data_IF_244231321755
#
_entry.id   IF_244231321755
#
_cell.length_a   1.000
_cell.length_b   1.000
_cell.length_c   1.000
_cell.angle_alpha   90.00
_cell.angle_beta   90.00
_cell.angle_gamma   90.00
#
_symmetry.space_group_name_H-M   'P 1'
#
loop_
_entity.id
_entity.type
_entity.pdbx_description
1 polymer ?
#
# COMPACT_ATOMS: atom_id res chain seq x y z
N UNK A 1 9.48 -5.48 9.72
CA UNK A 1 8.55 -5.28 8.32
C UNK A 1 7.59 -4.70 8.36
N UNK A 2 7.70 -3.96 6.95
CA UNK A 2 6.18 -2.50 7.01
C UNK A 2 6.20 -2.47 5.29
N UNK A 3 5.15 -1.95 5.08
CA UNK A 3 4.63 -1.26 3.54
C UNK A 3 5.45 -0.53 2.51
N UNK A 4 5.03 -0.50 1.84
CA UNK A 4 6.26 0.50 0.85
C UNK A 4 5.77 1.33 1.21
N UNK A 5 4.76 2.09 1.75
CA UNK A 5 4.41 3.57 2.06
C UNK A 5 3.30 3.74 3.26
N UNK A 6 3.79 3.19 4.16
CA UNK A 6 3.48 3.62 6.03
C UNK A 6 2.60 4.78 6.16
N UNK A 7 1.38 4.67 6.29
CA UNK A 7 0.82 6.16 5.96
C UNK A 7 1.29 7.26 6.93
N UNK A 8 1.80 6.85 7.89
CA UNK A 8 2.59 8.04 9.14
C UNK A 8 3.34 8.59 8.41
N UNK A 9 4.24 7.85 7.43
CA UNK A 9 5.42 8.85 6.66
C UNK A 9 4.62 8.97 5.83
N UNK A 10 3.96 9.05 5.09
CA UNK A 10 3.10 9.90 3.98
C UNK A 10 2.52 11.35 4.97
N UNK A 11 2.27 11.13 6.10
CA UNK A 11 1.31 12.22 6.96
C UNK A 11 2.67 13.19 6.99
N UNK A 12 3.79 12.39 7.40
CA UNK A 12 5.13 13.48 7.94
C UNK A 12 5.50 14.49 6.76
N UNK A 13 5.82 13.44 5.67
CA UNK A 13 6.08 14.58 4.29
C UNK A 13 5.18 15.32 3.43
N UNK A 14 3.78 14.65 3.97
CA UNK A 14 2.67 16.04 3.04
C UNK A 14 2.97 16.77 4.28
N UNK A 15 2.77 17.00 5.04
CA UNK A 15 2.92 17.82 6.55
C UNK A 15 4.05 18.73 6.29
N UNK A 16 5.06 18.26 5.78
CA UNK A 16 6.39 19.29 5.85
C UNK A 16 6.47 20.17 4.45
N UNK A 17 6.22 19.36 3.27
CA UNK A 17 5.91 19.75 2.04
C UNK A 17 4.54 21.01 1.79
N UNK A 18 3.56 21.11 2.63
CA UNK A 18 2.04 22.10 2.82
C UNK A 18 2.38 22.60 3.67
N UNK A 19 3.42 22.48 4.72
CA UNK A 19 4.04 23.84 5.50
C UNK A 19 3.49 24.81 5.25
N UNK A 20 2.72 26.23 6.02
CA UNK A 20 2.39 27.50 5.56
C UNK A 20 3.83 28.43 5.41
N UNK A 21 4.72 27.96 6.59
CA UNK A 21 5.49 29.13 6.44
C UNK A 21 7.24 28.50 5.65
N UNK A 22 7.35 27.50 5.61
CA UNK A 22 8.83 26.62 5.18
C UNK A 22 8.79 25.86 3.93
N UNK A 23 7.06 25.48 3.36
CA UNK A 23 6.90 24.17 2.56
C UNK A 23 5.97 25.26 1.41
N UNK A 24 5.74 24.23 0.22
CA UNK A 24 5.58 24.76 -1.17
C UNK A 24 4.21 25.31 -0.80
N UNK A 25 4.02 26.60 -1.30
CA UNK A 25 2.81 27.50 -0.83
C UNK A 25 2.10 27.51 -2.31
N UNK A 26 2.07 27.06 -3.15
CA UNK A 26 1.50 26.76 -4.49
C UNK A 26 0.96 25.23 -4.26
N UNK A 27 0.04 24.75 -4.01
CA UNK A 27 -0.15 23.31 -3.67
C UNK A 27 -0.65 22.43 -5.12
N UNK A 28 -0.91 23.10 -6.14
CA UNK A 28 -1.02 22.42 -7.47
C UNK A 28 0.56 21.77 -8.10
N UNK A 29 1.24 22.72 -7.33
CA UNK A 29 2.56 22.02 -8.07
C UNK A 29 2.55 20.56 -7.30
N UNK A 30 2.41 20.36 -6.37
CA UNK A 30 2.46 19.15 -5.18
C UNK A 30 1.56 17.95 -5.66
N UNK A 31 2.35 16.87 -6.42
CA UNK A 31 1.75 15.45 -6.83
C UNK A 31 1.79 14.25 -5.67
N UNK A 32 0.98 13.69 -5.24
CA UNK A 32 0.85 12.52 -4.50
C UNK A 32 1.06 11.46 -5.66
N UNK A 33 2.80 10.86 -5.23
CA UNK A 33 2.84 9.48 -6.30
C UNK A 33 2.00 8.30 -5.46
N UNK A 34 0.99 7.25 -5.59
CA UNK A 34 1.50 6.14 -4.87
C UNK A 34 1.68 5.02 -5.84
N UNK A 35 2.52 4.56 -4.65
CA UNK A 35 3.45 3.11 -5.09
C UNK A 35 2.28 1.73 -4.91
N UNK A 36 2.33 1.27 -6.27
CA UNK A 36 1.72 -0.07 -5.76
C UNK A 36 2.58 -1.26 -6.09
N UNK A 37 3.70 -0.76 -5.26
CA UNK A 37 4.81 -2.37 -5.43
C UNK A 37 4.42 -2.89 -3.64
N UNK A 38 4.20 -4.21 -4.14
CA UNK A 38 3.98 -4.96 -2.92
C UNK A 38 5.29 -5.72 -2.62
N UNK A 39 5.62 -5.59 -0.70
CA UNK A 39 6.69 -6.14 -0.28
C UNK A 39 6.31 -7.20 0.65
N UNK A 40 7.14 -8.36 0.69
CA UNK A 40 7.17 -9.40 1.50
C UNK A 40 8.29 -9.86 2.32
N UNK A 41 7.99 -10.31 3.53
CA UNK A 41 8.97 -10.52 4.24
C UNK A 41 8.57 -12.00 5.17
N UNK A 42 9.60 -12.56 4.86
CA UNK A 42 9.18 -13.58 5.99
C UNK A 42 9.76 -13.51 7.40
N UNK A 43 8.44 -14.50 8.07
CA UNK A 43 8.27 -13.77 9.48
C UNK A 43 8.36 -15.59 10.52
N UNK A 44 8.63 -15.20 11.28
CA UNK A 44 8.85 -16.80 12.35
C UNK A 44 6.89 -17.14 13.15
N UNK A 45 7.18 -17.80 13.30
CA UNK A 45 5.47 -18.79 14.29
C UNK A 45 5.00 -17.51 15.25
N UNK A 46 6.04 -16.33 15.90
CA UNK A 46 5.67 -15.13 16.23
C UNK A 46 5.13 -14.04 15.88
N UNK A 47 5.64 -14.01 14.74
CA UNK A 47 5.19 -13.06 13.43
C UNK A 47 6.34 -12.00 13.63
N UNK A 48 7.51 -12.29 13.95
CA UNK A 48 8.54 -11.84 14.41
C UNK A 48 9.21 -11.77 12.82
N UNK A 49 9.98 -10.98 12.25
CA UNK A 49 10.60 -10.86 11.19
C UNK A 49 12.00 -11.79 11.32
N UNK A 50 11.74 -13.27 10.48
CA UNK A 50 13.04 -14.56 10.36
C UNK A 50 14.23 -14.03 9.61
N UNK A 51 13.76 -13.45 8.25
CA UNK A 51 15.37 -13.58 7.54
C UNK A 51 15.36 -11.50 6.83
N UNK A 52 16.47 -10.64 6.47
CA UNK A 52 16.28 -9.82 6.24
C UNK A 52 15.92 -9.60 4.40
N UNK A 53 15.89 -10.74 4.16
CA UNK A 53 15.38 -10.89 2.21
C UNK A 53 14.37 -9.98 2.05
N UNK A 54 14.04 -9.16 1.41
CA UNK A 54 12.84 -8.53 0.45
C UNK A 54 12.63 -9.26 -0.08
N UNK A 55 11.30 -9.79 -0.16
CA UNK A 55 10.44 -10.51 -1.75
C UNK A 55 9.83 -9.24 -2.18
N UNK A 56 9.79 -9.34 -3.34
CA UNK A 56 8.65 -7.99 -4.05
C UNK A 56 8.13 -8.74 -5.56
N UNK A 57 6.97 -9.14 -5.12
CA UNK A 57 6.04 -10.22 -5.96
C UNK A 57 5.76 -9.19 -7.35
N UNK A 58 5.13 -9.52 -8.25
CA UNK A 58 4.15 -8.87 -9.13
C UNK A 58 3.11 -9.19 -8.75
N UNK A 59 2.27 -8.12 -9.07
CA UNK A 59 0.50 -8.11 -8.90
C UNK A 59 0.10 -9.67 -9.32
N UNK A 60 0.16 -10.35 -10.10
CA UNK A 60 -0.29 -11.60 -10.71
C UNK A 60 -0.39 -12.57 -9.57
N UNK A 61 1.55 -12.50 -8.92
CA UNK A 61 1.46 -13.19 -7.85
C UNK A 61 1.09 -12.77 -6.44
N UNK A 62 0.78 -11.08 -6.42
CA UNK A 62 0.15 -10.90 -5.07
C UNK A 62 -1.35 -11.69 -4.77
N UNK A 63 -2.06 -11.61 -6.45
CA UNK A 63 -3.39 -12.15 -6.52
C UNK A 63 -3.78 -13.58 -6.15
N UNK A 64 -2.33 -14.64 -6.75
CA UNK A 64 -2.70 -15.80 -6.55
C UNK A 64 -2.50 -16.21 -5.10
N UNK A 65 -1.94 -15.26 -4.16
CA UNK A 65 -1.39 -15.47 -2.90
C UNK A 65 -2.66 -14.98 -2.15
N UNK A 66 -3.55 -13.77 -2.34
CA UNK A 66 -4.74 -13.61 -2.17
C UNK A 66 -5.62 -14.30 -2.12
N UNK A 67 -5.44 -15.22 -3.23
CA UNK A 67 -6.55 -16.15 -3.47
C UNK A 67 -6.35 -17.72 -2.70
N UNK A 68 -5.53 -17.90 -2.01
CA UNK A 68 -5.12 -19.33 -1.28
C UNK A 68 -6.29 -19.14 -0.16
N UNK A 69 -6.29 -20.34 -0.25
CA UNK A 69 -7.14 -20.45 0.82
C UNK A 69 -7.07 -20.39 2.85
N UNK A 70 -5.82 -20.25 2.47
CA UNK A 70 -4.85 -20.29 4.02
C UNK A 70 -4.68 -19.33 4.48
N UNK A 71 -5.24 -18.57 3.46
CA UNK A 71 -4.02 -16.61 3.54
C UNK A 71 -4.61 -16.39 4.14
N UNK A 72 -4.35 -15.71 5.55
CA UNK A 72 -4.99 -14.38 6.82
C UNK A 72 -4.80 -12.86 6.17
N UNK A 73 -5.58 -12.57 5.63
CA UNK A 73 -5.70 -10.80 5.53
C UNK A 73 -5.89 -9.79 6.43
N UNK A 74 -5.08 -9.40 6.90
CA UNK A 74 -5.95 -7.80 7.79
C UNK A 74 -5.46 -7.31 7.51
N UNK A 75 -6.24 -5.80 8.28
CA UNK A 75 -5.83 -4.39 7.70
C UNK A 75 -4.92 -3.91 9.41
N UNK A 76 -3.75 -3.34 9.09
CA UNK A 76 -2.93 -2.30 10.31
C UNK A 76 -3.49 -1.14 9.97
N UNK A 77 -4.16 -0.48 11.19
CA UNK A 77 -4.99 0.52 11.09
C UNK A 77 -3.23 1.58 11.28
N UNK A 78 -2.99 1.56 12.10
CA UNK A 78 -1.23 2.36 12.24
C UNK A 78 -1.07 2.58 10.74
N UNK A 79 -0.61 1.72 9.77
CA UNK A 79 -0.21 2.06 8.83
C UNK A 79 -0.93 1.94 7.73
N UNK A 80 -2.63 2.14 8.02
CA UNK A 80 -3.55 1.87 6.56
C UNK A 80 -2.79 1.30 5.54
N UNK A 81 -2.28 0.23 5.88
CA UNK A 81 -1.74 -0.99 4.89
C UNK A 81 -3.03 -1.80 4.77
N UNK A 82 -2.87 -3.31 4.10
CA UNK A 82 -3.14 -4.00 4.19
C UNK A 82 -2.25 -4.88 4.16
N UNK A 83 -1.76 -6.27 5.09
CA UNK A 83 -1.11 -7.36 4.77
C UNK A 83 -1.71 -8.51 4.69
N UNK A 84 -1.36 -9.74 3.79
CA UNK A 84 -1.92 -10.98 3.89
C UNK A 84 -0.62 -11.70 4.53
N UNK A 85 -1.05 -12.99 5.35
CA UNK A 85 -0.22 -14.14 6.52
C UNK A 85 -0.12 -15.36 5.02
N UNK A 86 0.55 -15.81 4.47
CA UNK A 86 0.13 -17.02 3.96
C UNK A 86 1.89 -18.08 4.13
N UNK A 87 1.63 -19.13 3.66
CA UNK A 87 2.47 -20.33 4.08
C UNK A 87 3.10 -20.31 2.30
N UNK A 88 4.69 -20.25 2.36
CA UNK A 88 4.87 -21.00 0.49
C UNK A 88 5.01 -22.60 0.45
N UNK A 89 5.04 -23.23 -0.64
CA UNK A 89 4.94 -24.34 -1.03
C UNK A 89 6.58 -25.20 0.20
N UNK A 90 7.56 -24.02 -0.20
CA UNK A 90 8.70 -24.55 0.47
C UNK A 90 8.36 -24.54 2.27
N UNK A 91 7.08 -24.40 2.67
CA UNK A 91 6.82 -23.72 4.09
C UNK A 91 7.61 -22.98 4.96
N UNK A 92 7.67 -21.69 4.11
CA UNK A 92 7.83 -20.32 4.90
C UNK A 92 6.95 -19.71 4.79
N UNK A 93 6.77 -19.23 5.99
CA UNK A 93 5.30 -17.82 6.26
C UNK A 93 6.13 -16.56 5.72
N UNK A 94 5.30 -16.14 4.94
CA UNK A 94 5.40 -14.53 4.65
C UNK A 94 4.26 -13.64 4.75
N UNK A 95 4.62 -12.31 5.01
CA UNK A 95 4.03 -11.36 5.57
C UNK A 95 3.93 -11.07 4.33
N UNK A 96 3.09 -10.26 3.62
CA UNK A 96 3.31 -9.46 2.23
C UNK A 96 2.41 -8.47 2.19
N UNK A 97 2.56 -7.22 2.54
CA UNK A 97 2.07 -5.77 2.26
C UNK A 97 1.82 -5.52 0.84
N UNK A 98 0.49 -4.93 0.98
CA UNK A 98 0.32 -4.41 -0.82
C UNK A 98 -0.45 -3.07 -0.24
N UNK A 99 -0.92 -2.61 -1.77
CA UNK A 99 -2.20 -1.42 -1.63
C UNK A 99 -3.39 -2.27 -1.38
N UNK A 100 -4.90 -1.81 -1.03
CA UNK A 100 -6.04 -2.28 -1.76
C UNK A 100 -6.83 -0.61 -1.84
N UNK A 101 -8.06 -1.09 -1.84
CA UNK A 101 -9.19 0.23 -2.18
C UNK A 101 -9.00 0.86 -1.29
N UNK A 102 -8.93 0.16 0.21
CA UNK A 102 -9.05 1.19 1.51
C UNK A 102 -7.61 2.02 1.91
N UNK A 103 -6.67 1.50 1.41
CA UNK A 103 -5.52 2.01 1.91
C UNK A 103 -5.07 3.32 0.99
N UNK A 104 -5.88 2.97 -0.27
CA UNK A 104 -5.54 4.44 -1.20
C UNK A 104 -6.20 5.22 -0.97
N UNK A 105 -7.70 4.79 -0.80
CA UNK A 105 -8.62 6.03 -0.30
C UNK A 105 -8.34 6.78 0.83
N UNK A 106 -7.93 6.44 1.77
CA UNK A 106 -7.26 6.82 3.06
C UNK A 106 -5.93 7.82 2.32
N UNK A 107 -5.11 7.35 1.62
CA UNK A 107 -3.95 8.10 1.44
C UNK A 107 -4.66 9.28 0.42
N UNK A 108 -5.95 9.06 -0.57
CA UNK A 108 -5.76 9.77 -1.53
C UNK A 108 -6.99 11.01 -0.48
N UNK A 109 -7.54 10.79 0.68
CA UNK A 109 -8.10 11.63 1.63
C UNK A 109 -6.96 12.20 2.37
N UNK A 110 -6.32 12.00 2.84
CA UNK A 110 -5.07 12.60 3.42
C UNK A 110 -4.72 14.05 2.98
N UNK A 111 -4.06 13.49 0.98
CA UNK A 111 -3.32 14.80 0.07
C UNK A 111 -4.71 15.54 0.22
N UNK A 112 -5.95 15.38 -0.30
CA UNK A 112 -7.26 16.32 -0.20
C UNK A 112 -7.70 17.27 0.80
N UNK A 113 -6.92 16.85 2.26
CA UNK A 113 -7.21 17.60 3.51
C UNK A 113 -5.70 18.34 3.63
N UNK A 114 -4.81 18.42 2.62
CA UNK A 114 -3.54 19.11 3.13
C UNK A 114 -3.73 19.87 1.67
N UNK A 115 -5.26 19.90 0.79
CA UNK A 115 -5.03 20.89 -0.51
C UNK A 115 -4.56 20.40 -1.70
N UNK A 116 -3.97 18.99 -1.31
CA UNK A 116 -3.17 18.46 -2.64
C UNK A 116 -4.60 17.90 -3.63
N UNK A 117 -4.19 18.07 -4.80
CA UNK A 117 -5.21 17.31 -6.12
C UNK A 117 -4.50 16.51 -6.84
N UNK A 118 -3.19 16.71 -7.07
CA UNK A 118 -2.20 16.12 -7.97
C UNK A 118 -1.96 14.41 -7.37
N UNK A 119 -2.69 13.66 -8.20
CA UNK A 119 -2.40 12.21 -7.97
C UNK A 119 -1.70 11.68 -9.36
N UNK A 120 -0.48 10.94 -8.87
CA UNK A 120 0.12 9.93 -9.66
C UNK A 120 0.40 8.10 -9.00
N UNK A 121 0.38 7.61 -10.21
CA UNK A 121 0.55 6.29 -9.79
C UNK A 121 1.72 5.58 -10.31
N UNK A 122 1.89 4.70 -9.58
CA UNK A 122 3.90 4.01 -9.61
C UNK A 122 3.50 2.90 -9.64
N UNK A 123 3.50 1.85 -10.46
CA UNK A 123 3.20 2.35 -11.95
C UNK A 123 2.45 1.27 -12.52
N UNK A 124 1.36 1.89 -13.99
CA UNK A 124 0.07 1.11 -14.22
C UNK A 124 0.42 -0.41 -14.46
N UNK A 125 1.24 -0.67 -14.52
CA UNK A 125 1.53 -2.12 -14.72
C UNK A 125 1.65 -3.11 -13.60
N UNK A 126 1.91 -2.02 -12.53
CA UNK A 126 1.21 -2.71 -10.90
C UNK A 126 -0.26 -2.92 -10.23
N UNK A 127 -0.81 -1.96 -10.77
CA UNK A 127 -1.97 -1.34 -10.38
C UNK A 127 -2.73 -2.53 -10.68
N UNK A 128 -3.68 -3.41 -9.15
CA UNK A 128 -4.48 -4.08 -9.64
C UNK A 128 -5.88 -3.86 -10.17
N UNK A 129 -6.25 -4.93 -11.37
CA UNK A 129 -6.92 -4.75 -11.89
C UNK A 129 -8.08 -6.08 -11.55
N UNK A 130 -7.88 -7.19 -10.92
CA UNK A 130 -8.92 -8.63 -10.83
C UNK A 130 -10.18 -7.73 -9.57
N UNK A 131 -11.08 -8.03 -10.79
CA UNK A 131 -12.54 -7.90 -10.49
C UNK A 131 -13.32 -9.21 -9.21
N UNK A 132 -12.61 -10.19 -9.32
CA UNK A 132 -12.81 -11.50 -8.54
C UNK A 132 -12.09 -11.44 -7.41
N UNK A 133 -11.09 -11.23 -6.64
CA UNK A 133 -10.60 -10.47 -5.94
C UNK A 133 -11.13 -9.52 -4.97
N UNK A 134 -12.16 -9.21 -4.09
CA UNK A 134 -13.03 -8.16 -3.38
C UNK A 134 -11.86 -7.37 -2.80
N UNK A 135 -11.82 -5.76 -2.90
CA UNK A 135 -10.59 -4.58 -2.29
C UNK A 135 -9.52 -4.99 -2.45
N UNK A 136 -9.43 -5.68 -3.78
CA UNK A 136 -8.15 -5.66 -4.29
C UNK A 136 -8.11 -4.73 -6.21
N UNK A 137 -8.82 -4.06 -6.26
CA UNK A 137 -9.79 -2.70 -6.82
C UNK A 137 -9.11 -1.53 -6.53
N UNK A 138 -7.85 -1.23 -6.57
CA UNK A 138 -7.24 0.28 -6.16
C UNK A 138 -7.93 1.07 -7.40
N UNK A 139 -8.40 0.93 -8.23
CA UNK A 139 -9.00 1.86 -9.66
C UNK A 139 -10.66 2.74 -8.56
N UNK A 140 -10.97 1.97 -8.97
CA UNK A 140 -12.17 2.39 -7.69
C UNK A 140 -11.82 3.27 -6.83
N UNK A 141 -11.48 3.32 -5.89
CA UNK A 141 -10.36 4.89 -5.47
C UNK A 141 -10.12 5.11 -5.76
N UNK A 142 -9.48 5.33 -6.68
CA UNK A 142 -8.86 6.30 -7.36
C UNK A 142 -9.60 7.64 -8.50
N UNK A 143 -10.66 6.28 -9.01
CA UNK A 143 -11.44 7.13 -9.77
C UNK A 143 -12.84 8.13 -8.90
N UNK A 144 -12.84 7.32 -7.06
CA UNK A 144 -14.12 8.02 -6.79
C UNK A 144 -13.84 9.29 -6.40
N UNK A 145 -12.75 9.42 -6.42
CA UNK A 145 -11.99 10.95 -5.97
C UNK A 145 -11.74 12.04 -6.95
N UNK A 146 -12.42 11.97 -8.35
CA UNK A 146 -12.41 13.18 -9.35
C UNK A 146 -13.04 14.14 -9.14
#
# INVERSE_FOLDING_TARGET
DSPVTPFPDIYRALSAITDPETGVQDKSKIVLQISFAAVGFEVDENGLLADTTIYRPAPDTVAKRLAQADTVVTYDESDRNPSALYTTEEGMTVRLWYEDERSVADKLTLARMMGITGVSVWRLGNVPTYSDISDYDAWSAILAQR
#
